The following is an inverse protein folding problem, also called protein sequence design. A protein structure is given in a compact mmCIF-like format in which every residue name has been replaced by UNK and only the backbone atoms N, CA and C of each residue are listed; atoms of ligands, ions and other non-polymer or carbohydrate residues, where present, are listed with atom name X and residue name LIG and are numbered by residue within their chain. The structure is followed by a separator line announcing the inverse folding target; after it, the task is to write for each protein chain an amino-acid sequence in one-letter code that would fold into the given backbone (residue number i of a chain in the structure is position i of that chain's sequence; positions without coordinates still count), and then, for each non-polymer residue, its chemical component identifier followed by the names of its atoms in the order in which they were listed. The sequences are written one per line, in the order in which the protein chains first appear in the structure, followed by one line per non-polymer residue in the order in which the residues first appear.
data_IF_332752085755
#
_entry.id   IF_332752085755
#
_cell.length_a   1.000
_cell.length_b   1.000
_cell.length_c   1.000
_cell.angle_alpha   90.00
_cell.angle_beta   90.00
_cell.angle_gamma   90.00
#
_symmetry.space_group_name_H-M   'P 1'
#
loop_
_entity.id
_entity.type
_entity.pdbx_description
1 polymer ?
#
# COMPACT_ATOMS: atom_id res chain seq x y z
N UNK A 1 -9.06 5.48 18.09
CA UNK A 1 -10.31 4.88 18.20
C UNK A 1 -9.83 3.28 17.18
N UNK A 2 -10.48 2.23 18.24
CA UNK A 2 -10.22 1.22 17.65
C UNK A 2 -11.21 0.47 16.03
N UNK A 3 -10.70 0.84 14.88
CA UNK A 3 -10.97 0.08 14.11
C UNK A 3 -11.09 -1.58 13.27
N UNK A 4 -11.49 -2.05 14.80
CA UNK A 4 -11.55 -3.58 14.59
C UNK A 4 -12.60 -3.82 13.60
N UNK A 5 -12.49 -3.48 12.21
CA UNK A 5 -13.14 -4.33 11.41
C UNK A 5 -13.73 -6.05 11.49
N UNK A 6 -14.73 -5.64 12.16
CA UNK A 6 -15.65 -6.98 12.37
C UNK A 6 -15.77 -7.57 10.69
N UNK A 7 -14.71 -8.62 11.10
CA UNK A 7 -14.89 -9.23 9.29
C UNK A 7 -16.51 -10.10 9.33
N UNK A 8 -17.09 -9.27 8.20
CA UNK A 8 -18.59 -9.15 7.68
C UNK A 8 -18.52 -10.93 6.93
N UNK A 9 -18.92 -11.48 7.27
CA UNK A 9 -19.66 -13.33 7.13
C UNK A 9 -20.15 -13.08 6.44
N UNK A 10 -19.76 -13.35 4.71
CA UNK A 10 -20.50 -13.61 3.34
C UNK A 10 -20.69 -15.28 3.00
N UNK A 11 -21.84 -15.35 2.76
CA UNK A 11 -22.07 -16.71 2.07
C UNK A 11 -20.47 -17.22 1.11
N UNK A 12 -19.79 -18.44 1.01
CA UNK A 12 -19.22 -18.98 -0.05
C UNK A 12 -20.00 -19.25 -1.12
N UNK A 13 -19.32 -19.12 -2.56
CA UNK A 13 -20.09 -19.30 -3.69
C UNK A 13 -20.52 -20.49 -3.58
N UNK A 14 -19.70 -21.46 -3.31
CA UNK A 14 -19.46 -23.15 -3.51
C UNK A 14 -20.72 -24.21 -2.24
N UNK A 15 -20.51 -23.90 -1.58
CA UNK A 15 -21.04 -24.36 -0.29
C UNK A 15 -22.58 -23.58 0.35
N UNK A 16 -22.18 -22.52 -0.20
CA UNK A 16 -22.88 -21.51 1.12
C UNK A 16 -23.04 -21.44 2.20
N UNK A 17 -21.62 -22.55 3.16
CA UNK A 17 -20.92 -21.97 4.37
C UNK A 17 -20.75 -20.68 4.54
N UNK A 18 -20.83 -20.50 5.85
CA UNK A 18 -20.06 -18.89 6.65
C UNK A 18 -19.00 -18.67 6.61
N UNK A 19 -18.40 -17.68 5.22
CA UNK A 19 -17.13 -16.87 4.94
C UNK A 19 -16.45 -15.82 5.39
N UNK A 20 -15.75 -15.57 6.45
CA UNK A 20 -15.03 -13.84 6.73
C UNK A 20 -15.13 -13.31 5.24
N UNK A 21 -15.17 -11.84 5.02
CA UNK A 21 -14.62 -11.08 4.03
C UNK A 21 -13.07 -11.39 4.00
N UNK A 22 -12.18 -11.64 4.70
CA UNK A 22 -10.74 -11.92 4.84
C UNK A 22 -10.58 -13.28 4.86
N UNK A 23 -11.25 -13.69 4.34
CA UNK A 23 -10.75 -15.37 4.39
C UNK A 23 -10.62 -16.02 3.24
N UNK A 24 -8.92 -16.33 2.27
CA UNK A 24 -8.57 -16.71 1.12
C UNK A 24 -9.82 -18.26 1.12
N UNK A 25 -10.02 -18.68 1.66
CA UNK A 25 -10.61 -19.68 1.44
C UNK A 25 -11.98 -20.40 2.33
N UNK A 26 -12.82 -20.99 2.07
CA UNK A 26 -14.11 -21.46 2.34
C UNK A 26 -13.55 -22.23 4.05
N UNK A 27 -13.80 -22.29 4.54
CA UNK A 27 -13.15 -23.47 5.55
C UNK A 27 -14.23 -24.75 5.85
N UNK A 28 -15.28 -24.72 5.16
CA UNK A 28 -16.24 -25.72 5.25
C UNK A 28 -15.89 -26.80 3.59
N UNK A 29 -15.64 -25.94 2.95
CA UNK A 29 -15.10 -26.97 1.19
C UNK A 29 -14.06 -26.31 0.79
N UNK A 30 -13.27 -25.65 1.62
CA UNK A 30 -11.85 -25.39 1.15
C UNK A 30 -11.96 -24.62 0.11
N UNK A 31 -12.86 -23.97 -0.90
CA UNK A 31 -12.88 -23.39 -2.12
C UNK A 31 -12.55 -22.09 -1.88
N UNK A 32 -11.09 -21.61 -2.71
CA UNK A 32 -11.06 -20.33 -3.01
C UNK A 32 -12.03 -19.62 -2.85
N UNK A 33 -12.08 -18.23 -2.10
CA UNK A 33 -12.98 -16.83 -2.72
C UNK A 33 -12.27 -16.01 -3.17
N UNK A 34 -13.73 -15.33 -4.02
CA UNK A 34 -13.18 -13.55 -4.16
C UNK A 34 -12.33 -12.55 -3.49
N UNK A 35 -11.83 -11.64 -3.58
CA UNK A 35 -11.39 -10.63 -2.58
C UNK A 35 -12.75 -10.11 -2.23
N UNK A 36 -12.45 -9.74 -0.96
CA UNK A 36 -13.57 -9.15 -0.03
C UNK A 36 -13.47 -7.54 -0.28
N UNK A 37 -14.22 -6.83 -0.21
CA UNK A 37 -14.44 -5.24 0.15
C UNK A 37 -14.05 -4.88 1.44
N UNK A 38 -12.63 -4.80 1.72
CA UNK A 38 -11.72 -4.84 2.76
C UNK A 38 -10.45 -3.67 2.40
N UNK A 39 -9.95 -2.99 3.36
CA UNK A 39 -8.80 -2.32 2.99
C UNK A 39 -7.31 -3.37 2.84
N UNK A 40 -6.35 -2.89 2.71
CA UNK A 40 -5.40 -3.26 2.20
C UNK A 40 -4.32 -3.90 3.67
N UNK A 41 -4.50 -3.16 4.61
CA UNK A 41 -4.22 -3.51 5.77
C UNK A 41 -4.46 -4.65 6.62
N UNK A 42 -6.14 -5.00 6.54
CA UNK A 42 -6.88 -6.21 7.17
C UNK A 42 -6.61 -7.24 5.94
N UNK A 43 -6.54 -7.25 4.64
CA UNK A 43 -5.86 -7.77 3.63
C UNK A 43 -5.13 -8.47 3.64
N UNK A 44 -3.91 -8.04 4.15
CA UNK A 44 -2.39 -8.34 4.54
C UNK A 44 -2.45 -8.94 6.20
N UNK A 45 -3.22 -8.62 7.07
CA UNK A 45 -2.92 -9.23 8.67
C UNK A 45 -2.43 -7.90 9.28
N UNK A 46 -2.23 -6.54 8.75
CA UNK A 46 -1.12 -5.86 9.37
C UNK A 46 -2.36 -4.56 10.29
N UNK A 47 -1.74 -4.20 11.06
CA UNK A 47 -2.17 -2.85 11.78
C UNK A 47 -2.48 -1.43 11.10
N UNK A 48 -3.83 -1.05 10.80
CA UNK A 48 -3.23 0.53 9.68
C UNK A 48 -2.42 1.48 10.89
N UNK A 49 -0.97 1.95 9.98
CA UNK A 49 -0.13 2.71 10.36
C UNK A 49 0.39 3.57 9.84
N UNK A 50 0.90 4.05 9.40
CA UNK A 50 1.88 4.78 9.09
C UNK A 50 3.67 3.97 8.98
N UNK A 51 3.81 3.63 9.92
CA UNK A 51 4.96 3.28 10.56
C UNK A 51 5.10 1.59 10.22
N UNK A 52 4.83 0.97 9.11
CA UNK A 52 4.67 -0.64 8.80
C UNK A 52 5.95 -1.10 8.75
N UNK A 53 6.39 -2.36 9.44
CA UNK A 53 7.02 -3.28 8.92
C UNK A 53 7.35 -3.87 7.82
N UNK A 54 8.58 -2.98 7.12
CA UNK A 54 8.29 -3.90 5.80
C UNK A 54 8.90 -5.04 5.87
N UNK A 55 9.61 -5.74 6.70
CA UNK A 55 9.75 -6.99 6.97
C UNK A 55 8.64 -8.67 7.09
N UNK A 56 7.84 -7.55 8.03
CA UNK A 56 6.91 -8.13 8.53
C UNK A 56 5.51 -7.96 6.79
N UNK A 57 5.31 -7.16 6.37
CA UNK A 57 4.71 -6.93 5.00
C UNK A 57 4.85 -7.69 4.65
N UNK A 58 6.01 -8.01 4.25
CA UNK A 58 6.81 -8.83 2.88
C UNK A 58 6.37 -10.27 3.10
N UNK A 59 7.21 -10.79 4.71
CA UNK A 59 6.35 -11.87 5.04
C UNK A 59 4.89 -12.05 4.92
N UNK A 60 3.99 -11.69 5.21
CA UNK A 60 2.47 -11.47 5.05
C UNK A 60 2.59 -11.81 3.63
N UNK A 61 2.40 -11.08 2.80
CA UNK A 61 2.48 -10.89 1.25
C UNK A 61 3.00 -12.13 0.32
N UNK A 62 4.37 -12.96 0.61
CA UNK A 62 5.09 -14.30 0.39
C UNK A 62 4.18 -15.13 1.06
N UNK A 63 3.36 -15.48 2.06
CA UNK A 63 2.82 -16.29 2.92
C UNK A 63 1.28 -16.60 2.20
N UNK A 64 0.95 -14.80 1.85
CA UNK A 64 -0.14 -15.47 0.88
C UNK A 64 0.03 -15.71 -0.40
N UNK A 65 0.89 -14.84 -1.15
CA UNK A 65 1.15 -15.78 -2.46
C UNK A 65 1.57 -17.18 -2.88
N UNK A 66 2.04 -17.78 -1.86
CA UNK A 66 2.19 -18.99 -2.30
C UNK A 66 0.90 -20.00 -1.86
N UNK A 67 0.07 -19.51 -1.28
CA UNK A 67 -0.99 -20.03 -1.35
C UNK A 67 -1.76 -19.90 -2.62
N UNK A 68 -1.80 -18.62 -3.01
CA UNK A 68 -2.65 -18.52 -4.47
C UNK A 68 -1.94 -18.59 -5.54
N UNK A 69 -0.96 -19.15 -5.48
CA UNK A 69 0.27 -19.52 -6.63
C UNK A 69 -0.35 -20.29 -7.84
N UNK A 70 -0.60 -19.82 -9.41
CA UNK A 70 -1.35 -20.36 -10.18
C UNK A 70 -1.25 -21.80 -10.28
N UNK A 71 -0.18 -22.74 -10.30
CA UNK A 71 0.46 -23.80 -9.98
C UNK A 71 -0.58 -24.38 -9.02
N UNK A 72 -1.14 -24.22 -8.16
CA UNK A 72 -2.12 -24.59 -7.20
C UNK A 72 -3.30 -24.65 -8.05
N UNK A 73 -4.03 -24.35 -8.64
CA UNK A 73 -4.81 -24.01 -9.29
C UNK A 73 -4.81 -24.38 -10.60
N UNK A 74 -4.10 -24.97 -11.67
CA UNK A 74 -3.72 -25.11 -12.97
C UNK A 74 -4.85 -26.46 -12.87
N UNK A 75 -5.08 -27.46 -12.06
CA UNK A 75 -6.11 -28.78 -12.36
C UNK A 75 -7.50 -28.18 -11.74
N UNK A 76 -7.75 -26.82 -11.22
CA UNK A 76 -8.76 -26.25 -10.98
C UNK A 76 -10.35 -26.15 -11.90
N UNK A 77 -10.60 -25.64 -11.29
CA UNK A 77 -12.08 -25.18 -12.40
C UNK A 77 -11.78 -23.31 -12.61
N UNK A 78 -12.32 -23.37 -13.73
CA UNK A 78 -11.74 -21.98 -14.31
C UNK A 78 -12.25 -20.92 -12.75
N UNK A 79 -13.44 -21.25 -12.36
CA UNK A 79 -13.97 -19.94 -11.50
C UNK A 79 -12.73 -19.97 -10.45
N UNK A 80 -12.41 -21.33 -9.85
CA UNK A 80 -11.63 -21.41 -8.74
C UNK A 80 -10.00 -20.40 -9.75
N UNK A 81 -9.58 -20.82 -10.88
CA UNK A 81 -8.45 -19.95 -11.25
C UNK A 81 -8.46 -18.37 -11.44
N UNK A 82 -9.78 -18.23 -11.88
CA UNK A 82 -10.33 -16.73 -11.65
C UNK A 82 -10.59 -15.95 -10.47
N UNK A 83 -10.88 -16.66 -9.51
CA UNK A 83 -10.66 -16.41 -8.18
C UNK A 83 -9.29 -16.17 -7.59
N UNK A 84 -8.74 -16.85 -7.83
CA UNK A 84 -7.45 -16.87 -7.42
C UNK A 84 -6.36 -15.87 -7.61
N UNK A 85 -6.77 -15.85 -8.54
CA UNK A 85 -6.35 -14.81 -9.91
C UNK A 85 -6.66 -13.14 -9.47
N UNK A 86 -7.56 -12.83 -9.25
CA UNK A 86 -8.58 -11.69 -8.59
C UNK A 86 -7.86 -11.45 -7.10
N UNK A 87 -8.11 -12.35 -6.33
CA UNK A 87 -6.99 -12.30 -4.97
C UNK A 87 -5.66 -12.31 -4.91
N UNK A 88 -4.91 -12.91 -6.15
CA UNK A 88 -3.39 -12.14 -6.21
C UNK A 88 -3.43 -10.51 -6.25
N UNK A 89 -4.05 -10.30 -7.67
CA UNK A 89 -3.93 -9.15 -7.80
C UNK A 89 -4.54 -7.83 -6.94
N UNK A 90 -5.19 -8.54 -5.83
CA UNK A 90 -5.45 -7.44 -4.68
C UNK A 90 -4.59 -7.30 -3.71
N UNK A 91 -3.95 -8.39 -4.03
CA UNK A 91 -2.94 -8.56 -2.58
C UNK A 91 -1.40 -8.00 -3.08
N UNK A 92 -1.12 -7.87 -4.32
CA UNK A 92 -0.31 -7.12 -5.31
C UNK A 92 -0.46 -5.35 -4.57
N UNK A 93 -1.53 -5.10 -5.26
CA UNK A 93 -2.30 -3.70 -5.45
C UNK A 93 -2.02 -3.22 -3.75
N UNK A 94 -2.61 -4.20 -2.49
CA UNK A 94 -2.08 -3.70 -1.22
C UNK A 94 -0.93 -3.84 -0.80
N UNK A 95 -0.10 -4.83 -1.25
CA UNK A 95 1.49 -4.95 -0.91
C UNK A 95 2.29 -3.88 -1.60
N UNK A 96 2.24 -3.52 -3.18
CA UNK A 96 2.51 -1.82 -3.98
C UNK A 96 2.18 -0.89 -2.79
N UNK A 97 1.20 -0.41 -2.45
CA UNK A 97 0.39 0.52 -1.87
C UNK A 97 1.01 0.67 -0.53
N UNK A 98 1.13 -0.80 0.42
CA UNK A 98 2.01 -0.51 1.96
C UNK A 98 3.43 -0.36 1.86
N UNK A 99 4.18 -0.94 0.48
CA UNK A 99 5.25 -0.72 0.87
C UNK A 99 5.64 0.95 0.49
N UNK A 100 4.96 1.59 -0.95
CA UNK A 100 5.45 2.98 -0.83
C UNK A 100 5.29 4.00 0.44
N UNK A 101 6.00 4.41 0.95
CA UNK A 101 5.66 5.49 1.81
C UNK A 101 4.34 6.41 1.90
N UNK A 102 4.65 7.09 0.37
CA UNK A 102 3.80 8.20 -0.33
C UNK A 102 2.34 7.60 -0.60
N UNK A 103 2.39 6.55 -1.27
CA UNK A 103 0.92 5.59 -1.25
C UNK A 103 0.55 5.26 -0.09
N UNK A 104 1.16 4.98 0.54
CA UNK A 104 1.01 4.26 2.39
C UNK A 104 0.06 5.51 3.13
N UNK A 105 0.89 6.66 3.21
CA UNK A 105 0.47 8.11 3.56
C UNK A 105 -1.02 9.04 3.08
N UNK A 106 -1.18 8.15 1.57
CA UNK A 106 -2.45 8.57 1.01
C UNK A 106 -3.45 8.20 1.35
N UNK A 107 -3.36 6.65 1.09
CA UNK A 107 -3.95 5.62 1.28
C UNK A 107 -4.49 5.66 3.19
N UNK A 108 -3.80 5.99 3.67
CA UNK A 108 -3.99 5.78 5.38
C UNK A 108 -4.88 7.08 5.60
N UNK A 109 -4.69 8.45 5.13
CA UNK A 109 -5.67 9.64 5.11
C UNK A 109 -6.84 9.14 4.45
N UNK A 110 -7.37 8.81 3.14
CA UNK A 110 -7.81 8.52 2.74
C UNK A 110 -8.98 7.15 3.46
N UNK A 111 -8.21 6.40 4.10
CA UNK A 111 -8.92 5.84 5.04
C UNK A 111 -9.66 6.63 6.13
N UNK A 112 -8.72 7.59 6.67
CA UNK A 112 -9.03 8.34 7.90
C UNK A 112 -10.23 9.39 7.04
N UNK A 113 -10.88 9.63 6.41
CA UNK A 113 -11.50 10.13 5.70
C UNK A 113 -11.30 11.68 5.08
N UNK A 114 -9.68 11.95 4.99
CA UNK A 114 -8.99 13.15 4.37
C UNK A 114 -8.10 12.45 2.85
N UNK A 115 -9.30 12.67 2.34
CA UNK A 115 -8.77 12.06 0.97
C UNK A 115 -7.43 13.27 0.33
N UNK A 116 -6.72 11.97 0.07
CA UNK A 116 -5.51 12.63 -1.11
C UNK A 116 -5.47 11.99 -2.49
N UNK A 117 -5.37 13.15 -3.26
CA UNK A 117 -5.05 12.64 -4.65
C UNK A 117 -3.74 13.22 -5.41
N UNK A 118 -3.28 11.64 -5.24
CA UNK A 118 -1.56 11.44 -5.90
C UNK A 118 -1.71 11.64 -7.31
N UNK A 119 -2.71 11.59 -8.07
CA UNK A 119 -3.28 11.61 -9.53
C UNK A 119 -3.21 12.98 -9.86
N UNK A 120 -3.77 13.65 -9.19
CA UNK A 120 -4.02 14.94 -9.78
C UNK A 120 -2.75 16.05 -9.49
N UNK A 121 -2.37 15.71 -11.03
CA UNK A 121 -1.48 16.77 -11.22
C UNK A 121 -1.92 18.17 -10.91
N UNK A 122 -1.84 18.40 -9.63
CA UNK A 122 -2.38 19.76 -9.12
C UNK A 122 -1.08 20.59 -9.39
N UNK A 123 -0.95 21.90 -10.06
CA UNK A 123 -0.25 22.52 -10.42
C UNK A 123 0.59 23.01 -8.97
N UNK A 124 1.96 22.34 -8.67
CA UNK A 124 2.34 22.87 -6.97
C UNK A 124 2.32 24.21 -6.75
N UNK A 125 0.80 24.47 -5.64
CA UNK A 125 0.92 25.80 -6.03
C UNK A 125 2.39 26.54 -4.84
N UNK A 126 2.95 25.50 -3.97
CA UNK A 126 4.27 25.93 -3.70
C UNK A 126 5.08 26.73 -4.45
N UNK A 127 5.19 27.85 -4.66
CA UNK A 127 6.37 28.15 -5.60
C UNK A 127 7.93 28.22 -4.94
N UNK A 128 8.36 27.76 -3.64
CA UNK A 128 9.27 27.63 -2.75
C UNK A 128 9.52 26.32 -3.36
N UNK A 129 9.03 25.12 -3.05
CA UNK A 129 9.05 23.95 -3.77
C UNK A 129 9.32 23.85 -4.75
N UNK A 130 8.75 24.79 -6.18
CA UNK A 130 9.14 24.47 -7.46
C UNK A 130 10.16 24.84 -7.89
N UNK A 131 10.84 26.14 -7.18
CA UNK A 131 12.09 26.62 -7.62
C UNK A 131 13.22 25.75 -7.30
N UNK A 132 12.97 25.05 -5.84
CA UNK A 132 13.77 24.19 -5.36
C UNK A 132 14.31 22.41 -6.38
N UNK A 133 12.73 22.37 -6.87
CA UNK A 133 12.89 20.99 -7.80
C UNK A 133 14.00 21.81 -9.03
N UNK A 134 13.16 23.12 -9.55
CA UNK A 134 14.47 23.24 -10.87
C UNK A 134 15.53 23.71 -10.94
N UNK A 135 15.99 24.02 -9.76
CA UNK A 135 17.58 24.14 -9.23
C UNK A 135 18.16 22.62 -9.08
N UNK A 136 17.34 21.80 -8.43
CA UNK A 136 18.03 19.99 -8.68
C UNK A 136 17.92 19.72 -9.72
N UNK A 137 16.97 19.68 -10.36
CA UNK A 137 17.10 19.51 -12.45
C UNK A 137 18.40 20.26 -12.58
N UNK A 138 18.46 21.04 -12.76
CA UNK A 138 19.71 21.93 -13.01
C UNK A 138 21.26 21.64 -12.53
N UNK A 139 21.60 21.45 -11.39
CA UNK A 139 22.45 20.85 -11.21
C UNK A 139 22.56 19.44 -11.38
N UNK A 140 21.53 18.63 -11.44
CA UNK A 140 21.81 17.52 -12.16
C UNK A 140 22.13 17.17 -13.06
N UNK A 141 21.71 18.29 -14.35
CA UNK A 141 22.11 18.35 -15.81
C UNK A 141 23.39 19.29 -15.83
N UNK A 142 23.88 19.76 -14.59
CA UNK A 142 25.25 19.90 -15.19
C UNK A 142 26.39 19.23 -14.53
N UNK A 143 26.04 18.15 -13.44
CA UNK A 143 26.88 16.81 -13.01
C UNK A 143 27.48 16.22 -14.33
N UNK A 144 28.66 16.16 -14.32
CA UNK A 144 29.07 15.77 -16.04
C UNK A 144 30.25 14.30 -15.35
N UNK A 145 30.12 13.92 -13.57
CA UNK A 145 30.84 13.05 -13.39
C UNK A 145 29.84 11.97 -12.47
N UNK A 146 30.21 11.04 -12.30
CA UNK A 146 29.43 9.98 -11.65
C UNK A 146 29.21 10.69 -10.35
N UNK A 147 30.77 10.65 -9.90
CA UNK A 147 30.75 11.29 -7.91
C UNK A 147 29.52 12.44 -7.82
N UNK A 148 29.57 13.26 -8.93
CA UNK A 148 28.32 14.43 -8.57
C UNK A 148 27.30 14.14 -8.49
N UNK A 149 26.86 12.81 -9.60
CA UNK A 149 25.45 12.23 -9.54
C UNK A 149 25.40 11.57 -8.56
N UNK A 150 25.99 11.20 -7.62
CA UNK A 150 26.11 10.45 -6.53
C UNK A 150 25.94 11.26 -5.09
N UNK A 151 26.84 11.94 -5.54
CA UNK A 151 26.25 13.23 -4.30
C UNK A 151 24.87 13.75 -4.30
N UNK A 152 24.55 14.44 -5.04
CA UNK A 152 23.22 15.11 -5.29
C UNK A 152 22.08 14.00 -5.24
N UNK A 153 22.09 12.81 -5.54
CA UNK A 153 21.52 11.33 -5.28
C UNK A 153 21.51 11.51 -3.77
N UNK A 154 22.12 11.18 -2.72
CA UNK A 154 23.05 11.24 -1.72
C UNK A 154 21.88 12.16 -0.82
N UNK A 155 21.96 13.59 -1.34
CA UNK A 155 21.18 14.89 -0.80
C UNK A 155 19.68 14.64 -1.02
N UNK A 156 18.90 13.98 -2.26
CA UNK A 156 17.86 13.89 -2.50
C UNK A 156 17.44 12.34 -1.52
N UNK A 157 17.72 11.32 -0.99
CA UNK A 157 17.58 10.89 -0.73
C UNK A 157 17.29 11.02 0.82
N UNK A 158 18.25 12.25 1.80
CA UNK A 158 18.17 12.45 2.52
C UNK A 158 17.00 13.14 3.32
N UNK A 159 16.47 13.85 2.26
CA UNK A 159 15.23 15.12 2.21
C UNK A 159 14.31 13.80 2.26
N UNK A 160 14.18 12.98 1.06
CA UNK A 160 12.88 12.22 1.18
C UNK A 160 12.78 11.10 2.78
N UNK A 161 13.55 10.97 3.39
CA UNK A 161 14.24 10.17 4.58
C UNK A 161 12.98 11.61 5.60
N UNK A 162 13.96 12.53 5.59
CA UNK A 162 13.33 13.65 6.63
C UNK A 162 12.11 13.77 6.22
N UNK A 163 11.50 14.28 5.32
CA UNK A 163 10.11 14.54 4.66
C UNK A 163 9.23 12.80 5.58
N UNK A 164 9.56 11.74 5.08
CA UNK A 164 9.35 10.29 6.09
C UNK A 164 9.43 10.59 7.23
N UNK A 165 10.18 11.17 8.15
CA UNK A 165 9.96 11.58 9.15
C UNK A 165 9.11 12.51 9.96
N UNK A 166 8.77 13.59 9.37
CA UNK A 166 7.62 14.39 9.44
C UNK A 166 6.69 13.84 9.45
N UNK A 167 6.25 13.24 8.18
CA UNK A 167 4.91 12.22 8.48
C UNK A 167 4.40 11.39 9.04
N UNK A 168 5.70 10.43 9.34
CA UNK A 168 5.53 9.97 10.67
C UNK A 168 5.48 10.39 11.92
N UNK A 169 6.21 11.91 12.52
CA UNK A 169 5.69 12.47 13.54
C UNK A 169 4.20 12.94 13.42
N UNK A 170 3.61 13.74 11.59
CA UNK A 170 2.33 14.25 11.73
C UNK A 170 1.06 13.29 12.15
N UNK A 171 1.47 11.90 11.56
CA UNK A 171 0.29 10.54 11.91
C UNK A 171 0.84 10.15 14.05
N UNK A 172 1.60 10.05 14.43
CA UNK A 172 1.87 9.96 15.90
C UNK A 172 1.23 11.42 16.73
N UNK A 173 1.38 12.22 15.88
CA UNK A 173 0.78 13.39 17.13
C UNK A 173 -1.10 13.69 16.33
N UNK A 174 -1.31 12.34 15.70
CA UNK A 174 -2.95 12.85 14.60
C UNK A 174 -2.97 13.92 14.11
N UNK A 175 -1.94 14.50 13.96
CA UNK A 175 -2.18 15.98 13.06
C UNK A 175 -2.30 15.46 11.57
N UNK A 176 -3.73 15.51 11.51
CA UNK A 176 -4.26 14.86 9.65
C UNK A 176 -3.62 15.91 8.75
N UNK A 177 -3.86 16.94 9.04
CA UNK A 177 -3.87 18.26 7.89
C UNK A 177 -2.37 18.35 8.08
N UNK A 178 -1.38 18.25 8.74
CA UNK A 178 -0.13 18.38 8.06
C UNK A 178 0.73 16.81 7.86
N UNK A 179 -0.19 16.23 8.20
CA UNK A 179 0.12 14.78 7.47
C UNK A 179 -0.28 14.76 5.50
N UNK A 180 -1.74 15.21 5.18
CA UNK A 180 -1.75 15.68 4.76
C UNK A 180 -1.11 16.67 3.58
N UNK A 181 -0.54 17.40 4.05
CA UNK A 181 0.27 18.76 3.57
C UNK A 181 1.75 17.80 2.86
N UNK A 182 2.16 16.72 3.58
CA UNK A 182 3.50 16.32 3.43
C UNK A 182 3.47 15.12 2.21
N UNK A 183 2.05 14.93 2.49
CA UNK A 183 1.68 13.96 1.51
C UNK A 183 0.90 13.81 0.40
#
# INVERSE_FOLDING_TARGET
MNVSAVAAVVPCWSCKGPVASRALFCSVCGAVQGPGAIDHYTRLGMTPTFDVDLDELQRQYFGFQKRLHPDRFAAKSSREKALSQSQATALNEAYETLKDPLKRAAYLLNLLGHPVDLTACGTINDRELLMEQMEKREALSEATTPEQVAKLAMENESEVIACQCHISAAFNAANLEEAAHFA
#
